data_IF_176909788378
#
_entry.id   IF_176909788378
#
_cell.length_a   1.000
_cell.length_b   1.000
_cell.length_c   1.000
_cell.angle_alpha   90.00
_cell.angle_beta   90.00
_cell.angle_gamma   90.00
#
_symmetry.space_group_name_H-M   'P 1'
#
loop_
_entity.id
_entity.type
_entity.pdbx_description
1 polymer ?
#
# COMPACT_ATOMS: atom_id res chain seq x y z
N UNK A 1 7.59 -2.40 46.89
CA UNK A 1 8.58 -2.41 46.06
C UNK A 1 7.57 -2.83 44.94
N UNK A 2 7.63 -2.25 43.97
CA UNK A 2 6.16 -2.93 43.19
C UNK A 2 7.32 -3.47 41.78
N UNK A 3 6.33 -4.69 41.48
CA UNK A 3 6.55 -5.58 40.48
C UNK A 3 6.37 -4.99 39.47
N UNK A 4 8.11 -5.07 38.52
CA UNK A 4 8.10 -4.51 37.38
C UNK A 4 7.30 -5.60 36.46
N UNK A 5 6.22 -5.51 35.94
CA UNK A 5 5.73 -6.73 34.53
C UNK A 5 5.97 -6.15 33.44
N UNK A 6 7.30 -7.21 32.67
CA UNK A 6 7.48 -7.21 31.19
C UNK A 6 7.04 -7.62 30.36
N UNK A 7 6.13 -6.76 29.16
CA UNK A 7 5.42 -7.29 28.43
C UNK A 7 5.98 -7.23 26.70
N UNK A 8 6.07 -8.66 26.16
CA UNK A 8 6.92 -8.11 24.83
C UNK A 8 6.07 -8.38 23.93
N UNK A 9 6.07 -7.57 23.01
CA UNK A 9 4.75 -7.10 21.86
C UNK A 9 5.57 -7.43 20.35
N UNK A 10 5.17 -8.73 19.78
CA UNK A 10 5.49 -9.24 18.85
C UNK A 10 4.12 -9.17 17.48
N UNK A 11 4.59 -8.19 17.23
CA UNK A 11 3.99 -7.63 15.76
C UNK A 11 4.20 -7.86 14.14
N UNK A 12 3.20 -9.02 13.58
CA UNK A 12 4.36 -9.41 12.54
C UNK A 12 2.97 -8.89 11.52
N UNK A 13 3.70 -7.99 10.57
CA UNK A 13 3.14 -7.23 9.08
C UNK A 13 2.23 -8.14 8.25
N UNK A 14 1.33 -8.31 7.98
CA UNK A 14 0.97 -9.37 6.60
C UNK A 14 -0.22 -8.29 5.75
N UNK A 15 -0.41 -8.10 4.47
CA UNK A 15 -0.85 -7.62 3.79
C UNK A 15 -1.90 -8.47 3.43
N UNK A 16 -3.25 -7.93 3.73
CA UNK A 16 -4.84 -8.35 3.25
C UNK A 16 -5.16 -8.23 1.86
N UNK A 17 -6.02 -8.51 1.28
CA UNK A 17 -6.47 -9.08 0.19
C UNK A 17 -6.30 -7.76 -0.36
N UNK A 18 -6.97 -6.79 0.36
CA UNK A 18 -6.73 -5.08 -0.38
C UNK A 18 -5.51 -4.91 -0.47
N UNK A 19 -4.89 -4.77 0.47
CA UNK A 19 -3.01 -4.51 0.72
C UNK A 19 -2.62 -5.41 -0.96
N UNK A 20 -2.72 -6.28 -1.88
CA UNK A 20 -2.27 -6.68 -2.05
C UNK A 20 -2.86 -6.58 -3.67
N UNK A 21 -4.05 -5.98 -3.44
CA UNK A 21 -4.60 -5.11 -4.54
C UNK A 21 -3.86 -3.93 -5.04
N UNK A 22 -4.18 -3.42 -3.65
CA UNK A 22 -3.26 -2.40 -3.73
C UNK A 22 -1.70 -2.17 -3.89
N UNK A 23 -0.99 -3.08 -4.01
CA UNK A 23 0.42 -3.35 -4.31
C UNK A 23 0.46 -3.35 -5.60
N UNK A 24 -1.29 -4.32 -6.75
CA UNK A 24 -0.49 -4.31 -8.28
C UNK A 24 -0.63 -3.08 -8.29
N UNK A 25 -2.11 -2.56 -8.00
CA UNK A 25 -2.26 -0.89 -8.52
C UNK A 25 -0.99 -0.15 -8.21
N UNK A 26 -0.24 0.06 -7.43
CA UNK A 26 0.87 1.07 -7.05
C UNK A 26 1.92 0.16 -7.84
N UNK A 27 2.47 -0.53 -8.57
CA UNK A 27 3.32 -0.90 -9.31
C UNK A 27 2.42 -0.91 -10.83
N UNK A 28 1.89 -0.98 -11.36
CA UNK A 28 0.93 -1.58 -12.83
C UNK A 28 0.97 0.51 -13.14
N UNK A 29 0.35 1.16 -12.47
CA UNK A 29 -0.05 2.22 -12.77
C UNK A 29 1.32 3.22 -13.20
N UNK A 30 2.21 3.16 -12.63
CA UNK A 30 3.23 4.36 -13.30
C UNK A 30 4.20 3.55 -14.31
N UNK A 31 3.80 1.96 -14.79
CA UNK A 31 3.78 1.70 -15.96
C UNK A 31 2.82 2.10 -17.26
N UNK A 32 2.20 1.97 -16.61
CA UNK A 32 0.32 2.07 -17.57
C UNK A 32 0.57 4.11 -18.21
N UNK A 33 1.04 4.92 -16.65
CA UNK A 33 1.22 6.37 -16.93
C UNK A 33 2.61 6.68 -18.00
N UNK A 34 3.34 5.93 -17.65
CA UNK A 34 4.76 6.08 -18.69
C UNK A 34 4.20 5.92 -20.47
N UNK A 35 3.26 4.18 -20.47
CA UNK A 35 3.00 4.41 -21.51
C UNK A 35 1.78 5.40 -22.05
N UNK A 36 1.00 5.81 -21.30
CA UNK A 36 -0.15 6.76 -21.68
C UNK A 36 0.53 8.30 -21.98
N UNK A 37 1.79 8.73 -21.50
CA UNK A 37 2.53 9.55 -22.10
C UNK A 37 3.40 9.11 -23.43
N UNK A 38 3.41 7.77 -23.12
CA UNK A 38 4.26 8.28 -24.99
C UNK A 38 3.14 8.20 -25.71
N UNK A 39 2.07 7.39 -25.49
CA UNK A 39 1.19 7.20 -26.60
C UNK A 39 0.36 8.90 -26.74
N UNK A 40 0.26 9.73 -25.62
CA UNK A 40 0.00 11.28 -25.54
C UNK A 40 1.29 12.19 -26.39
N UNK A 41 2.17 11.86 -26.53
CA UNK A 41 3.47 12.40 -27.35
C UNK A 41 3.46 11.73 -29.02
N UNK A 42 3.44 10.45 -29.19
CA UNK A 42 2.83 10.27 -30.34
C UNK A 42 1.30 10.80 -31.26
N UNK A 43 0.67 10.38 -30.45
CA UNK A 43 -1.07 11.56 -30.47
C UNK A 43 -1.55 11.82 -29.57
N UNK A 44 -1.58 13.31 -29.37
CA UNK A 44 -1.67 14.50 -28.63
C UNK A 44 -3.55 14.66 -28.64
N UNK A 45 -4.05 14.27 -27.40
CA UNK A 45 -5.69 13.77 -27.57
C UNK A 45 -5.95 14.02 -26.15
N UNK A 46 -7.51 14.00 -26.08
CA UNK A 46 -8.75 13.69 -24.77
C UNK A 46 -7.90 12.30 -24.24
N UNK A 47 -8.24 11.43 -24.77
CA UNK A 47 -8.39 9.73 -24.59
C UNK A 47 -6.59 9.29 -23.38
N UNK A 48 -5.13 10.28 -24.11
CA UNK A 48 -4.09 9.87 -23.02
C UNK A 48 -4.11 10.66 -22.42
N UNK A 49 -4.62 11.86 -22.20
CA UNK A 49 -4.98 12.39 -20.85
C UNK A 49 -5.99 12.26 -19.48
N UNK A 50 -6.48 11.58 -19.79
CA UNK A 50 -7.92 10.91 -19.34
C UNK A 50 -7.21 9.31 -18.87
N UNK A 51 -6.47 8.62 -19.66
CA UNK A 51 -5.49 7.32 -19.57
C UNK A 51 -4.49 8.21 -18.16
N UNK A 52 -4.08 9.19 -18.76
CA UNK A 52 -2.80 10.05 -17.55
C UNK A 52 -3.31 10.51 -16.41
N UNK A 53 -4.48 10.95 -16.24
CA UNK A 53 -5.60 11.25 -15.15
C UNK A 53 -5.79 9.94 -14.42
N UNK A 54 -6.54 8.91 -14.69
CA UNK A 54 -7.16 7.66 -14.41
C UNK A 54 -5.98 6.88 -13.61
N UNK A 55 -4.47 7.20 -14.62
CA UNK A 55 -3.34 5.94 -13.96
C UNK A 55 -3.04 6.40 -12.71
N UNK A 56 -2.80 8.24 -12.32
CA UNK A 56 -2.71 9.01 -11.35
C UNK A 56 -3.35 8.52 -10.02
N UNK A 57 -4.46 8.80 -10.46
CA UNK A 57 -5.46 8.29 -9.35
C UNK A 57 -5.28 7.07 -8.87
N UNK A 58 -5.42 5.75 -9.82
CA UNK A 58 -4.84 4.24 -9.33
C UNK A 58 -3.56 4.54 -8.77
N UNK A 59 -2.48 4.73 -9.17
CA UNK A 59 -1.99 5.58 -8.15
C UNK A 59 -1.65 5.45 -6.60
N UNK A 60 -2.71 6.39 -6.77
CA UNK A 60 -2.76 7.14 -4.92
C UNK A 60 -3.90 5.82 -4.29
N UNK A 61 -4.67 5.47 -5.28
CA UNK A 61 -6.10 4.62 -4.65
C UNK A 61 -5.13 3.13 -3.95
N UNK A 62 -3.89 2.96 -5.03
CA UNK A 62 -3.22 1.80 -4.81
C UNK A 62 -2.36 2.09 -3.62
N UNK A 63 -1.61 3.18 -3.70
CA UNK A 63 -0.90 3.16 -2.26
C UNK A 63 -1.49 3.41 -0.73
N UNK A 64 -3.02 3.90 -0.61
CA UNK A 64 -3.87 4.09 -0.02
C UNK A 64 -4.26 2.49 0.39
N UNK A 65 -4.53 1.81 -0.28
CA UNK A 65 -4.94 0.41 0.09
C UNK A 65 -3.69 -0.49 0.59
N UNK A 66 -2.59 0.09 0.32
CA UNK A 66 -1.16 -0.52 0.38
C UNK A 66 -1.44 -0.43 2.15
N UNK A 67 -1.49 0.89 2.29
CA UNK A 67 -1.37 1.61 3.95
C UNK A 67 -2.69 0.49 5.12
N UNK A 68 -3.74 0.94 4.52
CA UNK A 68 -5.11 0.12 4.98
C UNK A 68 -5.43 -1.23 5.05
N UNK A 69 -4.66 -2.05 3.70
CA UNK A 69 -4.62 -3.48 4.16
C UNK A 69 -3.66 -3.69 4.33
N UNK A 70 -3.16 -3.06 5.48
CA UNK A 70 -1.69 -3.88 6.43
C UNK A 70 -2.32 -4.10 7.54
N UNK A 71 -2.60 -5.01 7.94
CA UNK A 71 -2.87 -5.72 9.16
C UNK A 71 -2.09 -6.44 9.54
N UNK A 72 -1.69 -6.05 11.64
CA UNK A 72 -0.61 -6.04 12.37
C UNK A 72 -1.36 -7.74 13.51
N UNK A 73 -1.05 -8.69 12.96
CA UNK A 73 -0.76 -9.59 14.16
C UNK A 73 -0.08 -8.93 15.53
N UNK A 74 -1.03 -8.76 16.57
CA UNK A 74 -0.20 -8.78 17.83
C UNK A 74 -0.08 -9.36 19.06
N UNK A 75 0.81 -10.33 19.13
CA UNK A 75 0.95 -10.70 19.94
C UNK A 75 1.62 -10.12 21.52
N UNK A 76 0.73 -10.32 22.53
CA UNK A 76 1.37 -10.04 23.95
C UNK A 76 1.68 -11.17 24.30
N UNK A 77 3.23 -11.02 25.07
CA UNK A 77 3.64 -12.55 25.50
C UNK A 77 3.89 -11.67 27.04
N UNK A 78 3.28 -12.34 28.06
CA UNK A 78 4.18 -11.85 29.40
C UNK A 78 5.66 -12.50 29.50
N UNK A 79 6.40 -11.69 29.75
CA UNK A 79 7.72 -12.50 30.68
C UNK A 79 8.05 -12.09 31.65
N UNK A 80 7.75 -12.82 32.75
CA UNK A 80 7.46 -12.89 34.18
C UNK A 80 8.23 -11.61 35.01
N UNK A 81 7.31 -11.13 35.69
CA UNK A 81 7.83 -10.07 36.89
C UNK A 81 9.07 -10.78 38.11
N UNK A 82 9.83 -10.47 37.91
CA UNK A 82 11.37 -10.67 39.56
C UNK A 82 10.25 -10.94 40.57
#
# INVERSE_FOLDING_TARGET
MGLAIRYQIYSRPHLNADGVHGAWLFVLSPILNGLAWWWYFGQPGMWPLIAIGATAVAFLGGFILLLVGRDYDSKVDEIGGS
#
